data_IF_400364055986
#
_entry.id   IF_400364055986
#
_cell.length_a   1.000
_cell.length_b   1.000
_cell.length_c   1.000
_cell.angle_alpha   90.00
_cell.angle_beta   90.00
_cell.angle_gamma   90.00
#
_symmetry.space_group_name_H-M   'P 1'
#
loop_
_entity.id
_entity.type
_entity.pdbx_description
1 polymer ?
#
# COMPACT_ATOMS: atom_id res chain seq x y z
N UNK A 1 10.56 -2.62 -8.58
CA UNK A 1 11.94 -1.89 -8.90
C UNK A 1 13.19 -2.48 -9.26
N UNK A 2 13.50 -3.62 -8.67
CA UNK A 2 14.74 -4.76 -9.06
C UNK A 2 15.05 -5.44 -10.37
N UNK A 3 13.37 -5.80 -10.92
CA UNK A 3 13.06 -6.21 -12.19
C UNK A 3 12.49 -4.82 -13.21
N UNK A 4 12.19 -3.87 -12.81
CA UNK A 4 12.13 -2.78 -14.03
C UNK A 4 13.24 -2.43 -14.53
N UNK A 5 14.93 -2.00 -13.23
CA UNK A 5 15.46 -1.72 -13.62
C UNK A 5 16.66 -3.01 -14.43
N UNK A 6 16.23 -4.69 -14.37
CA UNK A 6 16.90 -5.25 -14.91
C UNK A 6 16.27 -5.63 -16.42
N UNK A 7 14.50 -4.80 -16.47
CA UNK A 7 14.02 -4.93 -18.15
C UNK A 7 13.92 -3.75 -18.36
N UNK A 8 14.53 -2.64 -18.05
CA UNK A 8 14.48 -1.27 -18.64
C UNK A 8 13.28 -0.14 -18.41
N UNK A 9 12.53 -1.05 -17.97
CA UNK A 9 11.57 -0.39 -17.44
C UNK A 9 10.61 0.61 -16.42
N UNK A 10 9.73 1.80 -16.85
CA UNK A 10 9.71 2.62 -16.06
C UNK A 10 8.58 2.34 -14.77
N UNK A 11 8.64 2.91 -13.94
CA UNK A 11 7.77 2.84 -12.92
C UNK A 11 6.64 3.90 -12.85
N UNK A 12 5.59 3.82 -12.65
CA UNK A 12 4.62 4.77 -12.50
C UNK A 12 4.19 4.65 -10.87
N UNK A 13 3.98 5.50 -10.22
CA UNK A 13 3.38 5.37 -8.79
C UNK A 13 1.66 5.18 -8.96
N UNK A 14 1.38 4.39 -8.09
CA UNK A 14 -0.28 4.79 -8.10
C UNK A 14 -0.62 4.05 -7.10
N UNK A 15 -1.69 5.16 -5.98
CA UNK A 15 -2.15 4.95 -4.69
C UNK A 15 -3.65 4.57 -4.69
N UNK A 16 -4.01 3.40 -4.24
CA UNK A 16 -5.61 3.42 -4.06
C UNK A 16 -6.18 3.71 -2.29
N UNK A 17 -6.54 5.42 -2.58
CA UNK A 17 -7.20 5.45 -1.37
C UNK A 17 -8.74 4.45 -0.87
N UNK A 18 -9.22 4.36 0.42
CA UNK A 18 -9.84 3.51 0.96
C UNK A 18 -10.25 1.92 0.51
N UNK A 19 -9.10 1.25 0.16
CA UNK A 19 -9.23 0.23 -0.34
C UNK A 19 -8.99 -1.03 0.62
N UNK A 20 -8.39 -0.36 1.72
CA UNK A 20 -8.31 -0.89 3.73
C UNK A 20 -9.40 -1.37 4.08
N UNK A 21 -10.77 -0.75 3.59
CA UNK A 21 -11.83 -0.42 4.36
C UNK A 21 -12.76 -1.05 3.63
N UNK A 22 -12.60 -1.82 2.73
CA UNK A 22 -13.37 -2.63 1.52
C UNK A 22 -13.77 -4.19 2.77
N UNK A 23 -12.94 -4.81 3.50
CA UNK A 23 -12.52 -5.50 3.68
C UNK A 23 -12.56 -5.03 5.79
N UNK A 24 -13.56 -5.89 6.41
CA UNK A 24 -12.74 -5.42 8.16
C UNK A 24 -12.71 -6.72 8.93
N UNK A 25 -11.68 -6.85 9.32
CA UNK A 25 -11.99 -8.47 10.26
C UNK A 25 -12.79 -8.15 11.72
N UNK A 26 -12.90 -9.21 12.50
CA UNK A 26 -13.94 -9.05 13.46
C UNK A 26 -13.28 -7.88 14.15
N UNK A 27 -14.52 -7.17 14.43
CA UNK A 27 -14.27 -6.30 15.56
C UNK A 27 -12.71 -6.42 16.29
N UNK A 28 -12.59 -6.96 17.57
CA UNK A 28 -11.99 -6.87 18.55
C UNK A 28 -10.15 -7.81 17.62
N UNK A 29 -10.38 -7.91 16.53
CA UNK A 29 -8.98 -7.82 15.72
C UNK A 29 -9.03 -6.66 14.84
N UNK A 30 -9.74 -5.43 14.59
CA UNK A 30 -9.97 -4.62 13.86
C UNK A 30 -8.84 -3.46 14.83
N UNK A 31 -8.84 -3.37 16.09
CA UNK A 31 -8.21 -3.15 17.24
C UNK A 31 -6.82 -2.52 16.56
N UNK A 32 -5.88 -1.79 16.97
CA UNK A 32 -4.84 -0.99 16.72
C UNK A 32 -3.10 -2.06 17.07
N UNK A 33 -3.70 -2.03 18.85
CA UNK A 33 -3.13 -3.24 19.14
C UNK A 33 -3.24 -4.52 18.47
N UNK A 34 -4.15 -5.52 17.78
CA UNK A 34 -4.26 -6.21 17.77
C UNK A 34 -3.69 -6.24 16.07
N UNK A 35 -4.13 -5.44 15.25
CA UNK A 35 -3.20 -5.30 14.12
C UNK A 35 -1.61 -5.51 14.44
N UNK A 36 -1.63 -4.73 15.68
CA UNK A 36 0.60 -4.80 15.52
C UNK A 36 0.80 -5.95 15.75
N UNK A 37 0.14 -6.67 16.89
CA UNK A 37 0.58 -8.10 16.96
C UNK A 37 0.22 -9.02 16.08
N UNK A 38 -0.76 -8.76 14.99
CA UNK A 38 -0.67 -9.71 13.78
C UNK A 38 0.43 -9.32 12.97
N UNK A 39 1.14 -8.15 12.51
CA UNK A 39 2.27 -7.69 12.03
C UNK A 39 3.43 -8.34 12.91
N UNK A 40 3.42 -8.60 13.83
CA UNK A 40 4.72 -8.97 14.73
C UNK A 40 4.72 -10.35 14.29
N UNK A 41 3.56 -11.05 14.64
CA UNK A 41 3.42 -12.45 14.46
C UNK A 41 3.90 -12.56 12.77
N UNK A 42 3.23 -11.86 11.75
CA UNK A 42 3.64 -12.17 10.56
C UNK A 42 4.94 -11.79 9.88
N UNK A 43 5.73 -10.94 10.99
CA UNK A 43 7.50 -10.62 10.35
C UNK A 43 7.58 -11.62 11.40
N UNK A 44 7.40 -12.10 12.75
CA UNK A 44 7.96 -13.93 13.19
C UNK A 44 8.41 -14.98 12.21
N UNK A 45 7.26 -14.77 11.86
CA UNK A 45 6.62 -16.55 11.44
C UNK A 45 6.74 -16.43 9.84
N UNK A 46 6.56 -15.48 9.70
CA UNK A 46 6.13 -15.20 8.00
C UNK A 46 5.43 -16.03 7.03
N UNK A 47 4.28 -16.04 8.19
CA UNK A 47 3.05 -16.56 8.00
C UNK A 47 1.55 -15.22 8.08
N UNK A 48 1.15 -14.72 7.04
CA UNK A 48 0.05 -14.21 7.15
C UNK A 48 -1.23 -14.43 7.49
N UNK A 49 -1.40 -13.93 8.93
CA UNK A 49 -3.58 -14.36 8.81
C UNK A 49 -4.21 -13.65 8.39
N UNK A 50 -4.41 -13.51 6.94
CA UNK A 50 -5.32 -13.10 6.23
C UNK A 50 -6.67 -13.12 6.62
N UNK A 51 -7.76 -12.63 7.56
CA UNK A 51 -8.72 -12.37 8.03
C UNK A 51 -9.58 -11.64 7.41
N UNK A 52 -10.26 -11.70 6.31
CA UNK A 52 -10.86 -10.57 6.08
C UNK A 52 -12.63 -10.87 5.25
N UNK A 53 -12.89 -10.33 6.65
CA UNK A 53 -14.55 -10.42 6.54
C UNK A 53 -15.34 -9.07 5.45
N UNK A 54 -15.72 -9.52 4.44
CA UNK A 54 -16.75 -8.54 3.38
C UNK A 54 -18.18 -7.88 3.77
N UNK A 55 -18.96 -8.44 3.13
CA UNK A 55 -20.37 -8.32 3.29
C UNK A 55 -20.86 -9.67 4.20
N UNK A 56 -21.77 -8.98 5.34
CA UNK A 56 -22.34 -10.75 5.77
C UNK A 56 -23.13 -11.71 5.54
N UNK A 57 -23.67 -11.58 4.38
CA UNK A 57 -24.03 -13.06 3.45
C UNK A 57 -23.15 -13.09 2.65
N UNK A 58 -22.22 -12.69 2.37
CA UNK A 58 -21.21 -13.24 1.18
C UNK A 58 -19.72 -12.76 1.68
N UNK A 59 -18.88 -13.48 3.15
CA UNK A 59 -17.93 -12.97 3.08
C UNK A 59 -16.53 -12.38 1.80
N UNK A 60 -17.08 -13.29 0.56
CA UNK A 60 -15.98 -12.80 -0.34
C UNK A 60 -16.10 -11.40 -0.88
N UNK A 61 -16.98 -10.67 -1.03
CA UNK A 61 -17.60 -9.81 -1.83
C UNK A 61 -17.17 -8.34 -1.21
N UNK A 62 -16.48 -7.46 -1.15
CA UNK A 62 -16.45 -6.03 -0.55
C UNK A 62 -17.54 -5.95 0.51
N UNK A 63 -17.17 -5.12 1.28
CA UNK A 63 -18.51 -4.09 2.00
C UNK A 63 -19.15 -3.32 0.91
N UNK A 64 -20.31 -3.05 0.80
CA UNK A 64 -20.17 -1.40 0.80
C UNK A 64 -20.10 -0.03 1.36
N UNK A 65 -18.60 -0.11 1.23
CA UNK A 65 -18.07 0.72 2.05
C UNK A 65 -18.70 2.50 1.84
N UNK A 66 -18.74 2.64 3.02
CA UNK A 66 -19.04 4.38 2.80
C UNK A 66 -17.97 5.33 2.23
N UNK A 67 -16.85 4.77 2.38
CA UNK A 67 -15.43 5.05 1.67
C UNK A 67 -15.63 4.78 0.21
N UNK A 68 -15.38 5.67 -0.23
CA UNK A 68 -14.98 6.04 -2.03
C UNK A 68 -13.54 5.68 -2.08
N UNK A 69 -13.31 4.65 -3.07
CA UNK A 69 -12.51 4.37 -3.14
C UNK A 69 -11.67 5.28 -4.50
N UNK A 70 -10.41 5.60 -4.11
CA UNK A 70 -10.18 6.49 -5.24
C UNK A 70 -8.75 5.87 -5.21
N UNK A 71 -8.27 6.02 -7.09
CA UNK A 71 -7.13 5.74 -7.59
C UNK A 71 -6.74 6.94 -7.97
N UNK A 72 -5.30 7.15 -7.54
CA UNK A 72 -4.58 8.47 -8.20
C UNK A 72 -3.25 8.15 -8.35
N UNK A 73 -2.68 8.08 -10.00
CA UNK A 73 -1.84 7.86 -10.91
C UNK A 73 -0.56 9.12 -10.94
N UNK A 74 0.68 9.06 -10.51
CA UNK A 74 1.51 9.46 -10.58
C UNK A 74 2.06 9.68 -11.89
N UNK A 75 3.37 10.58 -11.75
CA UNK A 75 4.08 10.91 -13.01
C UNK A 75 4.99 9.29 -12.92
N UNK A 76 5.79 9.20 -14.43
CA UNK A 76 6.49 8.15 -14.43
C UNK A 76 7.95 8.73 -13.53
N UNK A 77 8.48 7.37 -13.44
CA UNK A 77 9.98 7.33 -12.39
C UNK A 77 10.63 6.57 -13.58
N UNK A 78 11.71 7.49 -14.36
CA UNK A 78 12.53 7.05 -14.83
C UNK A 78 13.83 6.31 -14.68
N UNK A 79 13.89 4.90 -14.51
CA UNK A 79 14.94 4.22 -13.99
C UNK A 79 16.27 3.80 -14.85
N UNK A 80 17.29 3.71 -14.19
CA UNK A 80 18.50 3.40 -15.09
C UNK A 80 18.29 1.43 -15.64
N UNK A 81 18.69 1.62 -16.66
CA UNK A 81 18.73 0.16 -17.29
C UNK A 81 20.19 -0.64 -16.98
N UNK A 82 20.11 -1.98 -16.05
CA UNK A 82 21.21 -2.60 -16.13
C UNK A 82 20.87 -4.16 -15.64
N UNK A 83 21.68 -4.47 -16.55
CA UNK A 83 21.48 -6.16 -16.64
C UNK A 83 22.17 -6.65 -15.24
N UNK A 84 23.12 -6.57 -14.78
CA UNK A 84 23.61 -6.43 -13.63
C UNK A 84 23.27 -6.09 -12.52
N UNK A 85 22.03 -5.82 -11.95
CA UNK A 85 21.53 -5.26 -10.67
C UNK A 85 21.82 -5.14 -9.29
N UNK A 86 22.56 -3.93 -9.48
CA UNK A 86 23.13 -3.53 -7.92
C UNK A 86 22.61 -3.27 -6.58
N UNK A 87 22.64 -3.59 -5.69
CA UNK A 87 21.40 -3.71 -4.36
C UNK A 87 21.33 -1.93 -4.09
N UNK A 88 22.53 -1.72 -4.23
CA UNK A 88 22.57 -0.04 -3.41
C UNK A 88 21.69 0.66 -4.75
N UNK A 89 21.96 0.39 -6.25
CA UNK A 89 21.19 1.04 -7.03
C UNK A 89 19.37 0.57 -7.06
N UNK A 90 19.18 -0.90 -6.16
CA UNK A 90 17.79 -0.80 -6.48
C UNK A 90 17.28 0.04 -5.16
N UNK A 91 18.02 0.05 -4.13
CA UNK A 91 17.73 0.79 -2.60
C UNK A 91 17.22 2.48 -2.98
N UNK A 92 18.65 2.93 -3.96
CA UNK A 92 18.32 4.16 -4.01
C UNK A 92 17.30 4.20 -5.19
N UNK A 93 16.73 3.89 -5.95
CA UNK A 93 15.37 3.88 -6.64
C UNK A 93 14.19 3.48 -6.46
N UNK A 94 14.29 2.55 -5.21
CA UNK A 94 13.22 2.65 -4.38
C UNK A 94 12.95 3.26 -3.48
N UNK A 95 13.65 4.54 -2.80
CA UNK A 95 14.05 5.71 -2.21
C UNK A 95 12.81 6.74 -2.80
N UNK A 96 13.20 6.46 -4.15
CA UNK A 96 12.99 7.86 -4.78
C UNK A 96 11.50 7.79 -5.15
N UNK A 97 10.95 6.04 -5.93
CA UNK A 97 9.43 5.74 -6.12
C UNK A 97 9.04 5.61 -4.56
N UNK A 98 9.43 5.28 -3.44
CA UNK A 98 8.70 6.20 -2.19
C UNK A 98 8.67 7.38 -2.09
N UNK A 99 9.56 8.10 -2.20
CA UNK A 99 9.50 9.58 -2.03
C UNK A 99 8.05 10.05 -2.90
N UNK A 100 8.34 9.36 -4.64
CA UNK A 100 6.87 9.99 -5.58
C UNK A 100 5.74 9.26 -4.89
N UNK A 101 5.59 8.32 -4.26
CA UNK A 101 4.34 7.78 -3.67
C UNK A 101 3.52 8.37 -2.50
N UNK A 102 4.61 9.33 -1.82
CA UNK A 102 4.44 10.07 -0.55
C UNK A 102 4.01 11.36 -0.66
N UNK A 103 4.53 11.70 -2.05
CA UNK A 103 3.99 12.69 -2.67
C UNK A 103 2.74 13.22 -3.50
N UNK A 104 2.62 12.21 -3.73
CA UNK A 104 0.89 11.55 -4.22
C UNK A 104 0.18 11.43 -3.37
N UNK A 105 0.47 10.86 -2.48
CA UNK A 105 -0.55 10.32 -1.24
C UNK A 105 -0.88 12.43 -0.58
N UNK A 106 -0.09 12.51 -0.39
CA UNK A 106 0.13 13.81 0.59
C UNK A 106 -0.66 14.94 -0.15
N UNK A 107 -0.36 15.08 -1.45
CA UNK A 107 -1.73 16.12 -2.82
C UNK A 107 -2.76 15.57 -2.25
N UNK A 108 -2.79 14.47 -2.57
CA UNK A 108 -4.91 14.06 -2.45
C UNK A 108 -5.55 13.46 -1.33
N UNK A 109 -4.37 13.27 -0.11
CA UNK A 109 -4.99 13.08 1.17
C UNK A 109 -6.05 13.84 1.34
N UNK A 110 -6.03 15.55 1.59
CA UNK A 110 -6.85 16.51 2.15
C UNK A 110 -7.44 16.57 1.41
N UNK A 111 -8.13 15.90 -0.22
CA UNK A 111 -9.30 16.37 -0.65
C UNK A 111 -10.15 14.99 0.07
N UNK A 112 -9.99 14.12 0.77
CA UNK A 112 -10.47 13.13 1.69
C UNK A 112 -10.97 13.24 2.95
N UNK A 113 -11.92 13.22 2.97
CA UNK A 113 -12.42 13.54 4.68
C UNK A 113 -11.75 12.89 5.67
N UNK A 114 -11.71 11.61 5.21
CA UNK A 114 -11.27 10.08 6.26
C UNK A 114 -9.50 10.13 6.07
N UNK A 115 -8.75 11.24 5.44
CA UNK A 115 -8.07 10.88 5.16
C UNK A 115 -6.81 12.14 5.59
N UNK A 116 -7.73 13.16 5.92
CA UNK A 116 -7.32 14.78 6.82
C UNK A 116 -5.80 14.44 7.37
N UNK A 117 -6.19 13.64 8.33
CA UNK A 117 -5.42 13.89 9.55
C UNK A 117 -4.40 11.89 9.84
N UNK A 118 -4.61 11.64 8.45
CA UNK A 118 -3.49 10.07 8.35
C UNK A 118 -2.77 10.73 7.60
N UNK A 119 -1.31 9.69 8.35
CA UNK A 119 -0.23 9.87 7.76
C UNK A 119 -0.29 8.36 7.14
N UNK A 120 0.76 8.24 6.25
CA UNK A 120 1.25 7.03 5.38
C UNK A 120 2.21 6.70 5.69
N UNK A 121 1.94 5.45 6.39
CA UNK A 121 2.48 4.75 7.34
C UNK A 121 3.51 4.00 6.00
N UNK A 122 4.89 3.61 6.14
CA UNK A 122 5.59 2.52 4.99
C UNK A 122 6.38 1.82 6.20
N UNK A 123 6.21 0.96 5.63
CA UNK A 123 7.18 -0.49 6.58
C UNK A 123 8.26 -0.93 6.15
#
# INVERSE_FOLDING_TARGET
>A
VKYAIKHGYDLIPIYHFGETRLYSTWAPLDEPWAVRLRLAFARRFQIAIGLGMGWPLVPVIPRPSATRCRSVVGERVLLPHDANVEADTVVRCHAVYVERLRALYDEHRAELPDYRDKELELW
#
